data_IF_314491527943
#
_entry.id   IF_314491527943
#
_cell.length_a   1.000
_cell.length_b   1.000
_cell.length_c   1.000
_cell.angle_alpha   90.00
_cell.angle_beta   90.00
_cell.angle_gamma   90.00
#
_symmetry.space_group_name_H-M   'P 1'
#
loop_
_entity.id
_entity.type
_entity.pdbx_description
1 polymer ?
#
# COMPACT_ATOMS: atom_id res chain seq x y z
N UNK A 1 18.66 0.10 9.10
CA UNK A 1 17.27 0.69 8.73
C UNK A 1 16.13 0.01 9.93
N UNK A 2 16.22 -0.54 10.61
CA UNK A 2 15.03 -0.09 11.80
C UNK A 2 15.19 0.95 12.48
N UNK A 3 15.97 2.11 12.61
CA UNK A 3 15.90 3.08 13.03
C UNK A 3 15.11 4.37 11.88
N UNK A 4 15.04 3.85 10.90
CA UNK A 4 14.57 4.90 9.85
C UNK A 4 13.19 4.45 10.06
N UNK A 5 12.44 2.67 9.81
CA UNK A 5 11.52 2.44 10.14
C UNK A 5 10.82 2.98 11.03
N UNK A 6 11.46 3.18 12.59
CA UNK A 6 10.86 3.90 13.76
C UNK A 6 10.20 5.26 13.29
N UNK A 7 11.26 6.06 12.58
CA UNK A 7 10.77 7.20 12.31
C UNK A 7 9.55 7.87 11.07
N UNK A 8 9.46 6.29 10.34
CA UNK A 8 8.18 6.94 8.86
C UNK A 8 7.37 7.08 9.58
N UNK A 9 6.99 6.50 10.72
CA UNK A 9 5.22 6.61 11.35
C UNK A 9 5.18 8.28 11.85
N UNK A 10 5.86 8.96 12.47
CA UNK A 10 5.93 10.24 13.19
C UNK A 10 5.85 11.18 11.97
N UNK A 11 6.72 11.02 11.04
CA UNK A 11 6.97 11.80 9.91
C UNK A 11 5.97 11.80 9.53
N UNK A 12 5.46 10.63 9.17
CA UNK A 12 4.43 10.86 8.04
C UNK A 12 2.76 11.60 8.70
N UNK A 13 2.53 11.43 9.99
CA UNK A 13 1.59 12.15 10.52
C UNK A 13 2.11 13.57 10.94
N UNK A 14 3.00 13.94 11.08
CA UNK A 14 3.27 15.37 11.74
C UNK A 14 3.85 16.19 10.29
N UNK A 15 4.02 15.35 8.96
CA UNK A 15 4.37 15.88 8.21
C UNK A 15 2.97 16.46 7.08
N UNK A 16 2.19 15.33 7.26
CA UNK A 16 1.22 15.41 6.45
C UNK A 16 0.16 16.26 6.23
N UNK A 17 -0.27 15.85 7.97
CA UNK A 17 -1.29 16.76 8.49
C UNK A 17 -0.77 18.60 8.55
N UNK A 18 0.90 18.67 8.81
CA UNK A 18 1.50 20.26 8.96
C UNK A 18 1.10 20.51 7.49
N UNK A 19 1.30 19.91 6.70
CA UNK A 19 1.41 20.65 5.40
C UNK A 19 0.01 20.99 5.03
N UNK A 20 -1.04 19.88 4.91
CA UNK A 20 -2.41 19.99 4.76
C UNK A 20 -2.75 21.33 5.30
N UNK A 21 -2.48 21.33 6.33
CA UNK A 21 -3.04 22.24 7.30
C UNK A 21 -2.86 23.82 6.88
N UNK A 22 -1.93 24.04 6.76
CA UNK A 22 -1.25 25.13 6.07
C UNK A 22 -1.75 26.10 5.16
N UNK A 23 -2.11 24.78 3.95
CA UNK A 23 -2.69 25.69 2.85
C UNK A 23 -4.23 25.26 2.88
N UNK A 24 -5.02 26.17 1.79
CA UNK A 24 -6.41 26.45 1.99
C UNK A 24 -6.67 24.91 1.06
N UNK A 25 -8.38 24.66 1.84
CA UNK A 25 -8.82 22.94 0.89
C UNK A 25 -9.10 23.22 -0.28
N UNK A 26 -9.06 24.69 -1.30
CA UNK A 26 -9.27 24.63 -2.56
C UNK A 26 -7.90 24.88 -3.26
N UNK A 27 -6.99 24.92 -2.59
CA UNK A 27 -5.95 25.24 -3.27
C UNK A 27 -4.88 23.81 -3.26
N UNK A 28 -5.26 23.38 -2.16
CA UNK A 28 -4.78 21.58 -1.64
C UNK A 28 -5.41 20.83 -2.93
N UNK A 29 -6.87 21.27 -3.19
CA UNK A 29 -6.87 20.07 -4.22
C UNK A 29 -6.71 20.21 -5.51
N UNK A 30 -6.31 21.75 -5.85
CA UNK A 30 -5.75 21.53 -7.12
C UNK A 30 -4.35 21.09 -7.62
N UNK A 31 -3.72 21.29 -6.24
CA UNK A 31 -2.20 20.65 -6.26
C UNK A 31 -2.29 19.25 -6.30
N UNK A 32 -3.37 18.70 -5.24
CA UNK A 32 -3.66 17.04 -5.39
C UNK A 32 -3.38 16.80 -7.05
N UNK A 33 -4.49 17.23 -7.32
CA UNK A 33 -5.08 16.68 -8.89
C UNK A 33 -3.49 17.11 -10.03
N UNK A 34 -3.21 18.05 -9.36
CA UNK A 34 -1.48 17.97 -10.70
C UNK A 34 -0.45 17.31 -10.61
N UNK A 35 -0.37 17.01 -9.12
CA UNK A 35 0.31 15.94 -8.67
C UNK A 35 -0.23 14.17 -9.30
N UNK A 36 -1.09 13.98 -9.42
CA UNK A 36 -2.29 12.89 -9.56
C UNK A 36 -1.51 12.81 -10.85
N UNK A 37 -1.88 13.75 -12.15
CA UNK A 37 -1.62 13.79 -13.41
C UNK A 37 0.00 13.79 -13.86
N UNK A 38 0.44 14.50 -12.70
CA UNK A 38 2.48 14.30 -13.09
C UNK A 38 2.62 12.83 -12.67
N UNK A 39 1.89 12.25 -11.47
CA UNK A 39 2.40 10.76 -11.62
C UNK A 39 2.24 9.93 -12.31
N UNK A 40 0.64 9.73 -12.75
CA UNK A 40 0.72 8.72 -13.51
C UNK A 40 1.27 9.38 -15.14
N UNK A 41 1.02 10.23 -15.60
CA UNK A 41 2.16 10.35 -16.91
C UNK A 41 3.45 10.42 -16.58
N UNK A 42 4.34 10.43 -15.83
CA UNK A 42 5.44 10.32 -15.42
C UNK A 42 5.60 8.65 -15.35
N UNK A 43 4.81 7.83 -14.98
CA UNK A 43 4.75 6.41 -14.39
C UNK A 43 4.44 5.71 -15.56
N UNK A 44 3.78 6.08 -16.85
CA UNK A 44 3.38 5.63 -18.17
C UNK A 44 4.54 5.72 -18.85
N UNK A 45 5.30 6.65 -18.77
CA UNK A 45 6.21 7.24 -19.69
C UNK A 45 7.51 6.25 -18.95
N UNK A 46 7.52 6.15 -18.28
CA UNK A 46 8.88 5.29 -17.21
C UNK A 46 8.56 4.10 -17.89
N UNK A 47 7.21 2.93 -17.69
CA UNK A 47 6.89 2.10 -18.08
C UNK A 47 7.51 1.66 -19.56
N UNK A 48 6.63 2.60 -20.18
CA UNK A 48 6.68 2.25 -21.95
C UNK A 48 8.26 2.01 -22.25
N UNK A 49 8.96 3.25 -21.49
CA UNK A 49 10.59 2.96 -21.71
C UNK A 49 11.13 1.66 -21.15
N UNK A 50 10.82 1.29 -20.12
CA UNK A 50 11.81 0.09 -19.82
C UNK A 50 10.79 -1.12 -20.17
N UNK A 51 9.52 -1.60 -20.76
CA UNK A 51 9.25 -2.48 -21.93
C UNK A 51 10.19 -2.03 -23.31
N UNK A 52 10.53 -1.05 -23.72
CA UNK A 52 10.83 -0.72 -25.03
C UNK A 52 12.56 -1.61 -24.53
N UNK A 53 13.01 -1.02 -23.89
CA UNK A 53 14.56 -1.38 -23.45
C UNK A 53 14.47 -2.73 -22.99
N UNK A 54 13.42 -3.40 -22.26
CA UNK A 54 14.06 -4.80 -21.66
C UNK A 54 13.70 -5.74 -23.14
N UNK A 55 12.65 -5.38 -24.01
CA UNK A 55 12.25 -6.09 -25.26
C UNK A 55 13.42 -5.54 -26.49
N UNK A 56 14.57 -4.95 -26.24
CA UNK A 56 15.48 -4.32 -27.08
C UNK A 56 16.70 -5.07 -26.29
N UNK A 57 17.27 -5.38 -25.38
CA UNK A 57 18.39 -5.80 -25.05
C UNK A 57 18.65 -7.46 -25.02
N UNK A 58 16.73 -7.85 -24.46
CA UNK A 58 16.29 -9.00 -24.11
C UNK A 58 17.60 -9.70 -22.73
N UNK A 59 17.30 -8.92 -22.04
CA UNK A 59 18.38 -9.45 -20.96
C UNK A 59 17.90 -11.08 -20.44
N UNK A 60 18.59 -12.04 -20.61
CA UNK A 60 18.39 -13.58 -19.80
C UNK A 60 18.62 -14.57 -21.04
N UNK A 61 19.42 -15.70 -20.31
CA UNK A 61 19.32 -16.56 -21.26
C UNK A 61 18.49 -17.74 -21.56
N UNK A 62 17.92 -17.70 -22.93
CA UNK A 62 17.19 -19.04 -22.72
C UNK A 62 17.33 -20.46 -22.81
N UNK A 63 18.61 -20.46 -22.35
CA UNK A 63 18.68 -21.74 -22.19
C UNK A 63 18.58 -22.21 -20.93
N UNK A 64 18.88 -21.28 -20.03
CA UNK A 64 18.76 -21.30 -18.57
C UNK A 64 17.68 -21.84 -18.93
N UNK A 65 16.06 -21.25 -18.98
CA UNK A 65 14.61 -21.50 -19.18
C UNK A 65 14.38 -22.85 -19.30
N UNK A 66 15.23 -23.47 -19.99
CA UNK A 66 15.02 -24.54 -20.38
C UNK A 66 15.28 -25.86 -19.46
N UNK A 67 16.27 -25.45 -18.67
CA UNK A 67 17.60 -25.99 -17.85
C UNK A 67 16.58 -26.34 -16.50
N UNK A 68 16.00 -25.04 -16.04
CA UNK A 68 15.31 -24.69 -14.64
C UNK A 68 13.93 -25.25 -14.79
N UNK A 69 13.18 -25.99 -15.79
CA UNK A 69 12.44 -26.34 -16.40
C UNK A 69 11.46 -25.43 -16.04
N UNK A 70 10.11 -25.57 -16.63
CA UNK A 70 8.97 -24.71 -16.94
C UNK A 70 8.47 -24.78 -15.09
N UNK A 71 8.88 -23.25 -14.21
CA UNK A 71 9.22 -23.28 -13.02
C UNK A 71 7.49 -23.16 -12.97
N UNK A 72 7.17 -24.22 -12.06
CA UNK A 72 5.76 -24.63 -11.55
C UNK A 72 5.11 -23.28 -10.78
N UNK A 73 4.81 -22.68 -11.89
CA UNK A 73 3.64 -21.30 -11.62
C UNK A 73 2.44 -22.42 -10.76
N UNK A 74 2.36 -23.07 -10.34
CA UNK A 74 1.38 -23.37 -9.14
C UNK A 74 0.43 -21.77 -8.87
N UNK A 75 -0.59 -22.01 -9.80
CA UNK A 75 -1.20 -20.92 -10.29
C UNK A 75 -2.16 -20.57 -8.50
N UNK A 76 -1.50 -19.92 -8.01
CA UNK A 76 -2.38 -19.06 -6.85
C UNK A 76 -2.83 -17.90 -7.60
N UNK A 77 -3.86 -17.80 -8.40
CA UNK A 77 -4.58 -17.14 -9.46
C UNK A 77 -4.80 -15.74 -8.16
N UNK A 78 -3.98 -15.26 -7.97
CA UNK A 78 -4.28 -13.98 -7.17
C UNK A 78 -4.84 -12.80 -7.77
N UNK A 79 -6.28 -13.46 -8.01
CA UNK A 79 -7.47 -12.31 -8.49
C UNK A 79 -6.77 -11.04 -8.43
N UNK A 80 -6.36 -10.54 -9.78
CA UNK A 80 -5.85 -8.87 -9.76
C UNK A 80 -6.39 -8.06 -8.76
N UNK A 81 -8.17 -7.96 -8.87
CA UNK A 81 -9.23 -7.56 -8.55
C UNK A 81 -8.42 -7.39 -7.18
N UNK A 82 -8.93 -9.04 -6.33
CA UNK A 82 -8.46 -9.00 -5.06
C UNK A 82 -7.47 -8.35 -4.51
N UNK A 83 -6.28 -8.16 -4.89
CA UNK A 83 -5.11 -7.13 -4.72
C UNK A 83 -5.36 -5.55 -5.08
N UNK A 84 -6.54 -5.34 -6.13
CA UNK A 84 -7.05 -4.50 -6.13
C UNK A 84 -8.18 -3.51 -5.22
N UNK A 85 -8.44 -4.29 -4.38
CA UNK A 85 -9.94 -4.38 -3.86
C UNK A 85 -9.46 -4.03 -2.12
N UNK A 86 -8.29 -4.83 -1.96
CA UNK A 86 -7.09 -4.86 -0.81
C UNK A 86 -6.64 -3.32 -0.70
N UNK A 87 -6.17 -2.78 -2.21
CA UNK A 87 -5.60 -1.73 -1.59
C UNK A 87 -6.43 -0.50 -1.30
N UNK A 88 -7.81 -0.31 -1.88
CA UNK A 88 -9.08 0.32 -1.16
C UNK A 88 -9.56 0.19 -0.34
N UNK A 89 -9.03 -1.20 0.29
CA UNK A 89 -10.01 -1.27 1.85
C UNK A 89 -8.54 -0.88 2.63
N UNK A 90 -7.09 -1.11 2.20
CA UNK A 90 -6.21 -0.01 2.82
C UNK A 90 -6.24 1.18 2.75
N UNK A 91 -7.06 1.82 2.43
CA UNK A 91 -7.12 2.93 2.22
C UNK A 91 -8.10 3.86 2.88
N UNK A 92 -8.85 2.81 3.45
CA UNK A 92 -9.83 3.36 4.63
C UNK A 92 -9.67 2.06 5.71
N UNK A 93 -8.88 1.99 6.64
CA UNK A 93 -8.78 0.97 7.28
C UNK A 93 -9.63 1.04 8.69
N UNK A 94 -10.15 -0.04 9.12
CA UNK A 94 -10.99 0.07 10.19
C UNK A 94 -10.84 0.62 11.58
N UNK A 95 -9.55 0.52 11.64
CA UNK A 95 -8.61 1.11 12.64
C UNK A 95 -7.44 2.21 12.54
N UNK A 96 -7.15 2.75 12.85
CA UNK A 96 -5.74 3.80 12.77
C UNK A 96 -5.02 3.54 13.37
N UNK A 97 -5.61 3.10 14.74
CA UNK A 97 -3.89 2.26 15.62
C UNK A 97 -3.58 1.26 15.19
N UNK A 98 -4.34 0.21 14.74
CA UNK A 98 -3.92 -0.73 14.07
C UNK A 98 -3.33 -0.68 12.58
N UNK A 99 -3.96 0.21 11.65
CA UNK A 99 -3.05 0.80 10.46
C UNK A 99 -1.46 0.99 11.35
N UNK A 100 -0.99 1.50 11.98
CA UNK A 100 0.39 1.63 12.49
C UNK A 100 1.41 0.64 12.74
N UNK A 101 0.53 -0.68 12.30
CA UNK A 101 1.67 -2.06 12.62
C UNK A 101 1.25 -3.22 11.77
N UNK A 102 -0.32 -3.12 11.24
CA UNK A 102 -0.99 -4.21 10.40
C UNK A 102 -1.53 -3.76 9.34
N UNK A 103 -1.79 -4.34 8.56
CA UNK A 103 -2.39 -4.08 6.99
C UNK A 103 -3.50 -5.31 6.84
N UNK A 104 -3.92 -5.66 5.66
CA UNK A 104 -5.51 -6.19 5.19
C UNK A 104 -4.54 -6.64 4.33
N UNK A 105 -4.57 -8.06 3.74
CA UNK A 105 -4.36 -9.39 2.58
C UNK A 105 -5.28 -10.35 2.22
N UNK A 106 -5.74 -10.25 1.05
CA UNK A 106 -5.99 -11.67 1.30
C UNK A 106 -5.13 -12.80 0.68
N UNK A 107 -5.91 -13.63 1.74
CA UNK A 107 -4.98 -15.07 1.24
C UNK A 107 -5.82 -16.02 1.06
N UNK A 108 -5.49 -17.24 -0.10
CA UNK A 108 -6.01 -18.21 -0.26
C UNK A 108 -5.72 -19.68 0.53
N UNK A 109 -6.87 -19.65 1.39
CA UNK A 109 -6.65 -21.00 1.86
C UNK A 109 -7.24 -22.35 1.47
N UNK A 110 -6.45 -23.38 0.72
CA UNK A 110 -6.78 -24.86 0.40
C UNK A 110 -7.72 -25.26 1.89
N UNK A 111 -9.22 -25.32 1.12
CA UNK A 111 -10.52 -25.44 2.03
C UNK A 111 -10.25 -27.59 1.59
N UNK A 112 -10.42 -28.56 2.66
CA UNK A 112 -10.20 -29.48 2.13
C UNK A 112 -12.13 -29.63 1.59
N UNK A 113 -11.64 -30.80 0.39
CA UNK A 113 -13.37 -31.16 0.39
C UNK A 113 -14.08 -32.08 1.37
N UNK A 114 -15.24 -31.65 2.01
CA UNK A 114 -15.79 -32.52 2.69
C UNK A 114 -16.44 -33.74 1.62
N UNK A 115 -15.88 -34.95 2.07
CA UNK A 115 -16.04 -36.29 0.59
C UNK A 115 -17.43 -36.48 1.14
N UNK A 116 -18.34 -36.55 0.59
CA UNK A 116 -19.74 -37.21 0.56
C UNK A 116 -19.24 -38.44 0.20
N UNK A 117 -19.56 -39.25 1.25
CA UNK A 117 -19.24 -40.96 0.34
C UNK A 117 -20.88 -41.48 0.02
N UNK A 118 -20.67 -41.26 -1.47
CA UNK A 118 -21.89 -41.89 -1.94
C UNK A 118 -21.13 -43.34 -2.80
N UNK A 119 -21.42 -44.29 -2.56
CA UNK A 119 -20.63 -45.84 -2.89
C UNK A 119 -20.86 -46.00 -4.65
N UNK A 120 -19.76 -46.35 -4.57
CA UNK A 120 -19.22 -47.03 -6.00
C UNK A 120 -18.66 -46.01 -6.50
N UNK A 121 -17.15 -46.99 -6.99
CA UNK A 121 -16.35 -46.85 -8.36
C UNK A 121 -16.25 -45.36 -9.10
N UNK A 122 -15.53 -44.33 -8.64
CA UNK A 122 -15.49 -42.77 -9.23
C UNK A 122 -14.03 -42.73 -9.25
N UNK A 123 -13.16 -42.13 -10.21
CA UNK A 123 -11.67 -41.34 -9.88
C UNK A 123 -11.98 -40.79 -9.06
N UNK A 124 -11.36 -40.20 -8.24
CA UNK A 124 -11.45 -38.96 -7.06
C UNK A 124 -10.96 -37.95 -7.75
N UNK A 125 -11.55 -36.75 -8.48
CA UNK A 125 -10.62 -35.76 -8.70
C UNK A 125 -11.00 -34.66 -7.50
N UNK A 126 -9.75 -34.50 -6.52
CA UNK A 126 -9.87 -33.86 -5.35
C UNK A 126 -9.84 -32.34 -6.32
N UNK A 127 -11.12 -31.62 -6.03
CA UNK A 127 -11.26 -30.20 -6.34
C UNK A 127 -10.51 -29.45 -5.17
N UNK A 128 -9.49 -28.71 -5.33
CA UNK A 128 -9.21 -28.06 -4.00
C UNK A 128 -9.43 -26.79 -4.34
N UNK A 129 -10.82 -26.33 -3.64
CA UNK A 129 -11.22 -25.45 -3.86
C UNK A 129 -10.80 -24.03 -2.59
N UNK A 130 -9.83 -23.08 -3.33
CA UNK A 130 -9.54 -22.21 -2.53
C UNK A 130 -10.58 -21.32 -2.05
N UNK A 131 -11.10 -20.57 -0.60
CA UNK A 131 -11.25 -19.58 -0.25
C UNK A 131 -10.67 -18.57 -0.27
N UNK A 132 -10.98 -17.25 -0.51
CA UNK A 132 -10.33 -15.68 -0.19
C UNK A 132 -10.73 -15.70 1.72
N UNK A 133 -9.20 -15.59 2.21
CA UNK A 133 -9.48 -14.84 3.21
C UNK A 133 -8.54 -14.27 3.80
N UNK A 134 -9.44 -13.06 4.44
CA UNK A 134 -8.69 -11.87 5.02
C UNK A 134 -8.01 -11.90 5.99
N UNK A 135 -6.51 -11.86 5.69
CA UNK A 135 -5.28 -11.60 6.88
C UNK A 135 -4.80 -10.31 7.49
N UNK A 136 -4.47 -10.19 8.12
CA UNK A 136 -3.73 -9.15 8.76
C UNK A 136 -2.25 -9.45 9.09
N UNK A 137 -1.47 -8.62 8.21
CA UNK A 137 -0.31 -9.18 8.13
C UNK A 137 0.19 -7.89 8.90
N UNK A 138 1.19 -8.29 9.99
CA UNK A 138 2.18 -7.37 10.62
C UNK A 138 3.22 -6.03 9.81
N UNK A 139 2.56 -5.83 8.94
CA UNK A 139 3.07 -4.58 8.20
C UNK A 139 2.29 -3.02 8.42
N UNK A 140 3.07 -2.47 8.18
CA UNK A 140 2.18 -0.80 8.60
C UNK A 140 1.75 -0.38 7.45
N UNK A 141 0.25 -0.07 7.68
CA UNK A 141 -0.68 0.01 6.52
C UNK A 141 -0.23 2.01 6.56
N UNK A 142 0.76 2.10 5.46
CA UNK A 142 1.46 3.34 4.79
C UNK A 142 0.12 4.04 4.37
N UNK A 143 -0.50 3.10 3.36
CA UNK A 143 -1.44 4.32 2.49
C UNK A 143 -2.62 4.91 3.24
N UNK A 144 -3.12 3.71 3.83
CA UNK A 144 -4.15 3.81 5.15
C UNK A 144 -3.85 5.71 6.17
N UNK A 145 -2.92 5.80 6.58
CA UNK A 145 -2.32 6.72 6.88
C UNK A 145 -1.87 7.95 6.58
N UNK A 146 -1.43 7.62 5.54
CA UNK A 146 -1.54 9.14 4.42
C UNK A 146 -3.02 9.29 4.39
N UNK A 147 -3.89 8.31 3.95
CA UNK A 147 -5.17 9.17 3.52
C UNK A 147 -5.64 9.67 4.48
N UNK A 148 -5.66 9.09 5.69
CA UNK A 148 -6.44 9.54 7.35
C UNK A 148 -5.95 10.75 7.66
N UNK A 149 -4.89 10.83 7.56
CA UNK A 149 -3.62 12.13 7.99
C UNK A 149 -4.05 13.43 6.88
N UNK A 150 -4.00 12.73 5.71
CA UNK A 150 -4.50 13.76 4.77
C UNK A 150 -5.66 15.04 4.80
N UNK A 151 -6.95 13.37 5.22
CA UNK A 151 -8.29 14.30 5.55
C UNK A 151 -8.26 15.06 6.79
N UNK A 152 -7.63 14.30 7.68
CA UNK A 152 -7.20 14.79 9.17
C UNK A 152 -6.92 16.90 8.84
N UNK A 153 -5.81 16.73 7.81
CA UNK A 153 -4.91 18.25 7.48
C UNK A 153 -6.12 18.97 7.34
N UNK A 154 -6.52 18.65 6.13
CA UNK A 154 -7.31 19.52 5.45
C UNK A 154 -8.49 19.91 5.93
N UNK A 155 -9.35 19.25 7.10
CA UNK A 155 -10.78 19.71 7.93
C UNK A 155 -9.61 20.19 9.00
N UNK A 156 -8.32 20.53 9.35
CA UNK A 156 -8.13 21.37 9.89
C UNK A 156 -7.87 22.69 9.29
N UNK A 157 -7.38 22.76 8.09
CA UNK A 157 -7.60 23.76 6.98
C UNK A 157 -8.99 24.61 6.71
N UNK A 158 -9.85 23.53 7.00
CA UNK A 158 -11.35 24.11 7.03
C UNK A 158 -11.78 24.82 8.27
N UNK A 159 -11.44 24.40 9.21
CA UNK A 159 -11.44 24.90 10.64
C UNK A 159 -11.26 26.29 11.06
N UNK A 160 -9.85 26.75 10.21
CA UNK A 160 -9.34 28.04 10.66
C UNK A 160 -8.69 28.20 12.02
N UNK A 161 -9.63 29.16 12.54
CA UNK A 161 -8.66 29.54 13.87
C UNK A 161 -9.27 28.79 15.10
N UNK A 162 -10.27 28.42 14.99
CA UNK A 162 -10.38 26.98 15.99
C UNK A 162 -9.59 26.44 15.81
N UNK A 163 -8.95 25.79 15.04
CA UNK A 163 -7.89 24.96 14.59
C UNK A 163 -6.41 25.13 15.26
N UNK A 164 -6.23 26.84 15.42
CA UNK A 164 -5.10 27.16 15.25
C UNK A 164 -4.38 26.64 16.41
N UNK A 165 -4.32 26.02 17.87
CA UNK A 165 -3.72 25.20 18.19
C UNK A 165 -3.01 23.77 18.07
N UNK A 166 -4.10 23.14 17.71
CA UNK A 166 -3.56 22.24 16.62
C UNK A 166 -2.64 22.01 16.09
N UNK A 167 -3.25 23.37 14.49
CA UNK A 167 -2.11 23.36 13.24
C UNK A 167 -0.73 23.37 13.79
N UNK A 168 -0.60 24.38 15.39
CA UNK A 168 0.73 24.67 15.37
C UNK A 168 1.52 23.63 16.36
N UNK A 169 0.52 22.64 16.84
CA UNK A 169 0.93 21.63 17.21
C UNK A 169 1.70 20.47 16.68
N UNK A 170 0.87 20.42 15.50
CA UNK A 170 1.61 19.38 14.29
C UNK A 170 2.94 20.20 13.62
N UNK A 171 3.11 21.42 13.40
CA UNK A 171 4.13 22.46 13.00
C UNK A 171 5.17 21.86 13.69
N UNK A 172 4.99 22.09 15.16
CA UNK A 172 6.46 22.16 15.94
C UNK A 172 6.90 20.68 16.17
N UNK A 173 5.73 19.51 16.10
CA UNK A 173 6.36 18.32 15.85
C UNK A 173 7.01 17.78 15.03
N UNK A 174 6.73 18.37 13.65
CA UNK A 174 7.32 17.98 12.60
C UNK A 174 8.85 18.77 12.56
N UNK A 175 8.76 20.20 13.28
CA UNK A 175 10.09 20.41 12.80
C UNK A 175 11.36 19.93 14.13
N UNK A 176 10.45 18.85 15.19
CA UNK A 176 11.06 18.35 16.04
C UNK A 176 11.62 17.07 15.42
N UNK A 177 10.83 16.33 14.37
CA UNK A 177 11.13 14.91 14.09
C UNK A 177 12.27 15.53 13.12
N UNK A 178 12.01 16.48 11.97
CA UNK A 178 13.05 16.85 11.54
C UNK A 178 14.36 16.52 11.88
N UNK A 179 14.48 17.49 12.85
CA UNK A 179 15.94 17.33 13.22
C UNK A 179 16.67 16.56 14.49
N UNK A 180 15.82 15.40 14.22
CA UNK A 180 15.77 14.46 14.93
C UNK A 180 16.31 13.21 14.05
N UNK A 181 15.71 13.53 12.47
CA UNK A 181 16.44 12.77 11.53
C UNK A 181 17.83 13.15 11.02
N UNK A 182 18.05 14.88 10.97
CA UNK A 182 19.05 14.80 10.50
C UNK A 182 20.13 14.58 11.67
N UNK A 183 20.16 14.32 13.35
CA UNK A 183 20.91 14.49 13.61
C UNK A 183 21.72 12.69 13.59
N UNK A 184 20.05 12.01 13.04
CA UNK A 184 20.27 10.43 12.58
C UNK A 184 21.20 10.32 11.55
N UNK A 185 21.19 11.00 11.27
CA UNK A 185 22.09 11.24 9.17
C UNK A 185 23.21 11.45 9.59
N UNK A 186 23.64 11.92 11.10
CA UNK A 186 25.08 12.40 10.98
C UNK A 186 25.90 11.62 11.55
#
# INVERSE_FOLDING_TARGET
MQIVEMMILPLIISSVISALAQVRARDARQIGIVTVIYYMTTTFLSTFTGIILVSSIHPGDPALIHALGEGTLENTALSTLDTFLDQIRNMFPENIIQATFQQVQTYYVPIKPKVQRMNATANFTEVILQKPQLTYTNEMNVLGLIVFCSGFGVILSILGDQARLMINFFIVLDAIIMRWISALMW
#
